data_IF_216539825304
#
_entry.id   IF_216539825304
#
_cell.length_a   1.000
_cell.length_b   1.000
_cell.length_c   1.000
_cell.angle_alpha   90.00
_cell.angle_beta   90.00
_cell.angle_gamma   90.00
#
_symmetry.space_group_name_H-M   'P 1'
#
loop_
_entity.id
_entity.type
_entity.pdbx_description
1 polymer ?
#
# COMPACT_ATOMS: atom_id res chain seq x y z
N UNK A 1 -1.43 -0.16 18.26
CA UNK A 1 -2.45 -1.10 17.95
C UNK A 1 -3.79 -0.42 17.09
N UNK A 2 -3.43 0.31 16.03
CA UNK A 2 -4.61 0.95 14.83
C UNK A 2 -4.27 1.62 13.87
N UNK A 3 -2.76 1.52 13.13
CA UNK A 3 -2.39 1.32 12.07
C UNK A 3 -2.74 0.09 11.24
N UNK A 4 -2.81 -0.55 11.71
CA UNK A 4 -3.42 -2.49 11.14
C UNK A 4 -4.89 -2.46 10.28
N UNK A 5 -6.10 -1.97 11.21
CA UNK A 5 -7.10 -1.93 11.01
C UNK A 5 -7.47 -0.23 9.56
N UNK A 6 -7.17 0.60 9.42
CA UNK A 6 -7.56 1.09 8.88
C UNK A 6 -6.60 1.34 7.11
N UNK A 7 -5.53 0.24 7.14
CA UNK A 7 -5.27 0.00 5.91
C UNK A 7 -6.17 -0.93 5.22
N UNK A 8 -6.33 -1.74 5.90
CA UNK A 8 -7.56 -3.00 5.83
C UNK A 8 -8.57 -2.82 4.91
N UNK A 9 -9.26 -1.08 5.34
CA UNK A 9 -10.56 -0.47 4.80
C UNK A 9 -9.79 0.01 3.48
N UNK A 10 -9.15 0.75 3.05
CA UNK A 10 -7.97 1.34 1.97
C UNK A 10 -8.81 -0.07 0.80
N UNK A 11 -7.38 -0.97 1.43
CA UNK A 11 -8.02 -2.08 0.32
C UNK A 11 -8.96 -3.23 0.12
N UNK A 12 -10.00 -3.36 1.17
CA UNK A 12 -11.13 -3.57 1.05
C UNK A 12 -11.97 -2.70 0.14
N UNK A 13 -11.75 -1.27 -0.04
CA UNK A 13 -12.88 -0.29 -1.17
C UNK A 13 -12.39 -0.61 -2.11
N UNK A 14 -11.41 -1.25 -2.67
CA UNK A 14 -10.61 -1.27 -4.00
C UNK A 14 -11.57 -2.57 -4.89
N UNK A 15 -11.73 -3.69 -3.90
CA UNK A 15 -12.57 -4.91 -4.67
C UNK A 15 -14.12 -4.66 -4.64
N UNK A 16 -14.53 -4.14 -3.23
CA UNK A 16 -15.75 -3.90 -3.13
C UNK A 16 -16.66 -3.14 -4.77
N UNK A 17 -15.94 -2.39 -5.13
CA UNK A 17 -16.80 -1.93 -6.50
C UNK A 17 -17.29 -2.77 -7.79
N UNK A 18 -16.34 -4.18 -7.40
CA UNK A 18 -16.21 -5.03 -8.96
C UNK A 18 -17.10 -5.90 -8.66
N UNK A 19 -18.29 -6.32 -9.21
CA UNK A 19 -19.23 -7.25 -9.23
C UNK A 19 -18.11 -8.78 -9.32
N UNK A 20 -18.11 -9.61 -8.26
CA UNK A 20 -17.31 -10.62 -8.31
C UNK A 20 -18.06 -11.44 -9.48
N UNK A 21 -17.51 -12.29 -10.67
CA UNK A 21 -18.40 -12.43 -11.55
C UNK A 21 -18.51 -14.47 -11.22
N UNK A 22 -17.66 -14.68 -10.44
CA UNK A 22 -16.82 -16.01 -10.11
C UNK A 22 -16.02 -16.48 -8.19
N UNK A 23 -17.05 -15.99 -7.56
CA UNK A 23 -16.92 -16.16 -6.03
C UNK A 23 -16.26 -17.75 -5.71
N UNK A 24 -16.27 -18.87 -6.28
CA UNK A 24 -15.65 -19.90 -6.49
C UNK A 24 -14.10 -20.11 -6.55
N UNK A 25 -13.96 -19.27 -7.74
CA UNK A 25 -12.59 -18.90 -8.53
C UNK A 25 -11.54 -17.95 -7.59
N UNK A 26 -12.68 -16.92 -7.09
CA UNK A 26 -11.94 -15.75 -6.28
C UNK A 26 -11.20 -16.61 -4.92
N UNK A 27 -12.42 -17.35 -4.20
CA UNK A 27 -12.07 -18.27 -3.02
C UNK A 27 -11.24 -19.32 -3.29
N UNK A 28 -10.77 -19.88 -4.39
CA UNK A 28 -9.68 -20.77 -5.09
C UNK A 28 -8.56 -20.26 -5.10
N UNK A 29 -8.46 -18.68 -5.54
CA UNK A 29 -7.37 -18.30 -5.49
C UNK A 29 -6.52 -17.65 -3.81
N UNK A 30 -7.79 -16.95 -3.19
CA UNK A 30 -7.31 -16.72 -1.65
C UNK A 30 -6.83 -17.96 -0.73
N UNK A 31 -7.33 -18.95 -1.15
CA UNK A 31 -6.98 -20.45 -0.57
C UNK A 31 -5.55 -20.79 -0.90
N UNK A 32 -5.10 -20.77 -2.40
CA UNK A 32 -4.46 -21.13 -3.04
C UNK A 32 -3.14 -19.94 -1.76
N UNK A 33 -3.01 -18.79 -1.88
CA UNK A 33 -2.35 -17.97 -1.47
C UNK A 33 -1.99 -17.95 -0.18
N UNK A 34 -3.36 -18.24 0.86
CA UNK A 34 -2.95 -19.26 2.32
C UNK A 34 -2.28 -20.28 2.12
N UNK A 35 -2.09 -21.15 1.80
CA UNK A 35 -1.66 -22.47 1.13
C UNK A 35 -0.02 -21.90 1.02
N UNK A 36 0.17 -20.58 0.29
CA UNK A 36 1.55 -20.61 -0.08
C UNK A 36 2.23 -20.24 1.02
N UNK A 37 1.66 -18.98 2.04
CA UNK A 37 2.29 -18.69 2.81
C UNK A 37 2.47 -19.69 4.36
N UNK A 38 1.57 -20.20 4.41
CA UNK A 38 1.77 -21.61 5.26
C UNK A 38 2.84 -22.43 5.00
N UNK A 39 3.16 -22.99 3.92
CA UNK A 39 3.84 -23.81 3.53
C UNK A 39 5.05 -23.40 3.17
N UNK A 40 5.64 -22.10 2.85
CA UNK A 40 6.41 -21.46 2.11
C UNK A 40 6.70 -20.13 2.55
N UNK A 41 6.21 -19.56 3.78
CA UNK A 41 6.27 -18.40 4.23
C UNK A 41 5.72 -16.96 3.90
N UNK A 42 5.89 -15.93 4.49
CA UNK A 42 5.54 -14.57 3.92
C UNK A 42 6.87 -13.63 3.02
N UNK A 43 7.93 -14.06 2.84
CA UNK A 43 8.88 -13.88 2.30
C UNK A 43 8.84 -14.34 0.90
N UNK A 44 8.36 -15.68 0.37
CA UNK A 44 8.23 -15.81 -0.31
C UNK A 44 6.64 -15.51 -1.28
N UNK A 45 5.69 -15.95 -0.38
CA UNK A 45 4.23 -14.87 -0.75
C UNK A 45 4.92 -13.77 -1.31
N UNK A 46 5.24 -12.72 -0.62
CA UNK A 46 5.72 -11.70 -0.88
C UNK A 46 5.83 -11.17 -2.13
N UNK A 47 6.81 -12.16 -2.27
CA UNK A 47 8.19 -11.93 -4.27
C UNK A 47 6.97 -12.63 -5.27
N UNK A 48 6.00 -14.01 -4.57
CA UNK A 48 5.26 -14.19 -5.46
C UNK A 48 3.70 -13.07 -5.98
N UNK A 49 4.04 -12.62 -5.12
CA UNK A 49 2.20 -11.14 -5.56
C UNK A 49 3.03 -10.38 -6.14
N UNK A 50 4.25 -9.91 -5.50
CA UNK A 50 5.07 -8.40 -6.31
C UNK A 50 5.03 -8.80 -8.32
N UNK A 51 5.65 -10.34 -8.10
CA UNK A 51 5.57 -10.62 -9.57
C UNK A 51 4.36 -10.90 -10.19
N UNK A 52 3.62 -10.81 -9.49
CA UNK A 52 2.27 -11.24 -10.11
C UNK A 52 1.78 -9.94 -10.65
N UNK A 53 2.14 -8.84 -9.28
CA UNK A 53 1.63 -7.11 -9.73
C UNK A 53 2.43 -7.09 -10.81
N UNK A 54 3.36 -7.06 -11.05
CA UNK A 54 4.65 -6.77 -12.40
C UNK A 54 3.93 -7.24 -13.66
N UNK A 55 3.51 -8.21 -13.41
CA UNK A 55 2.78 -9.23 -15.13
C UNK A 55 1.65 -8.65 -15.04
N UNK A 56 0.88 -8.29 -13.85
CA UNK A 56 -0.86 -7.45 -14.21
C UNK A 56 -0.64 -6.17 -15.03
N UNK A 57 0.97 -5.45 -14.43
CA UNK A 57 0.89 -4.16 -15.03
C UNK A 57 1.20 -4.30 -17.16
N UNK A 58 2.39 -5.13 -16.47
CA UNK A 58 2.74 -4.88 -18.27
C UNK A 58 1.44 -5.36 -19.39
N UNK A 59 0.36 -6.26 -18.42
CA UNK A 59 -0.81 -6.43 -19.42
C UNK A 59 -2.07 -5.32 -19.51
N UNK A 60 -1.69 -4.41 -18.54
CA UNK A 60 -2.47 -3.20 -18.60
C UNK A 60 -3.77 -3.40 -17.88
N UNK A 61 -3.48 -4.42 -17.10
CA UNK A 61 -4.05 -5.24 -15.82
C UNK A 61 -4.55 -3.90 -14.57
N UNK A 62 -5.60 -2.79 -14.89
CA UNK A 62 -5.70 -1.69 -14.22
C UNK A 62 -5.80 -1.81 -12.64
N UNK A 63 -4.57 -2.63 -12.18
CA UNK A 63 -4.13 -2.93 -10.54
C UNK A 63 -3.74 -1.42 -10.13
N UNK A 64 -4.53 -0.75 -8.97
CA UNK A 64 -4.62 0.58 -8.63
C UNK A 64 -3.32 0.23 -7.54
N UNK A 65 -2.15 0.94 -7.61
CA UNK A 65 -0.90 1.07 -7.65
C UNK A 65 -1.39 1.97 -5.34
N UNK A 66 -1.13 0.53 -4.56
CA UNK A 66 -1.46 0.67 -3.27
C UNK A 66 0.05 2.13 -2.82
N UNK A 67 0.02 2.71 -3.48
CA UNK A 67 1.57 3.93 -2.99
C UNK A 67 0.75 4.45 -1.27
N UNK A 68 0.96 3.19 -0.57
CA UNK A 68 1.46 3.56 0.73
C UNK A 68 2.91 3.77 0.99
N UNK A 69 2.89 5.10 0.71
CA UNK A 69 4.49 5.79 1.27
C UNK A 69 4.37 5.09 2.63
N UNK A 70 5.94 4.92 3.38
CA UNK A 70 6.32 4.42 4.83
C UNK A 70 5.76 6.08 5.20
N UNK A 71 4.96 6.46 6.66
CA UNK A 71 4.82 7.08 7.52
C UNK A 71 6.19 7.74 7.84
N UNK A 72 6.97 8.49 7.43
CA UNK A 72 7.96 9.55 7.29
C UNK A 72 7.90 10.25 6.44
N UNK A 73 8.61 11.27 6.85
CA UNK A 73 8.51 12.52 5.91
C UNK A 73 9.49 12.27 4.45
N UNK A 74 9.05 12.33 3.68
CA UNK A 74 9.93 11.99 2.31
C UNK A 74 10.90 12.97 2.01
N UNK A 75 11.65 13.89 2.82
CA UNK A 75 12.76 14.74 2.77
C UNK A 75 13.63 14.68 4.23
N UNK A 76 14.75 13.77 4.54
CA UNK A 76 15.16 13.68 5.36
C UNK A 76 15.76 15.10 5.93
N UNK A 77 16.15 15.40 7.36
CA UNK A 77 16.55 16.53 7.45
C UNK A 77 17.74 17.10 7.17
N UNK A 78 18.60 16.36 6.43
CA UNK A 78 19.69 17.08 5.69
C UNK A 78 19.98 17.36 4.75
N UNK A 79 18.98 17.02 4.12
CA UNK A 79 17.80 17.35 2.30
C UNK A 79 17.40 18.66 2.75
N UNK A 80 16.87 18.46 3.85
CA UNK A 80 15.31 20.09 4.00
C UNK A 80 16.85 21.14 3.67
N UNK A 81 16.21 22.30 2.58
CA UNK A 81 16.46 23.54 2.31
C UNK A 81 16.37 24.06 3.64
N UNK A 82 17.48 25.38 3.33
CA UNK A 82 17.08 26.21 4.38
C UNK A 82 16.42 26.68 4.26
N UNK A 83 15.30 27.33 5.78
CA UNK A 83 13.97 27.89 5.56
C UNK A 83 14.23 29.31 5.49
N UNK A 84 13.34 29.75 3.90
CA UNK A 84 13.50 31.25 3.34
C UNK A 84 13.00 32.26 4.24
N UNK A 85 12.16 31.84 5.46
CA UNK A 85 11.03 32.86 6.58
C UNK A 85 12.08 32.97 7.61
N UNK A 86 12.09 33.88 8.43
CA UNK A 86 12.15 34.51 9.98
C UNK A 86 11.05 33.30 10.61
N UNK A 87 11.41 32.76 11.43
CA UNK A 87 10.41 31.37 12.23
C UNK A 87 10.09 32.35 13.69
N UNK A 88 10.94 33.38 13.77
CA UNK A 88 10.75 33.68 15.14
C UNK A 88 9.46 34.97 14.91
N UNK A 89 9.33 35.58 14.05
CA UNK A 89 8.58 36.39 13.36
C UNK A 89 6.96 36.05 12.86
N UNK A 90 7.14 34.60 12.14
CA UNK A 90 6.09 33.55 11.85
C UNK A 90 5.57 33.31 13.04
N UNK A 91 6.35 32.99 14.30
CA UNK A 91 6.17 32.18 15.59
C UNK A 91 4.98 33.20 16.04
N UNK A 92 5.24 34.48 16.14
CA UNK A 92 4.92 35.54 16.63
C UNK A 92 3.45 36.10 16.12
N UNK A 93 2.85 35.41 14.74
CA UNK A 93 1.74 36.13 14.19
C UNK A 93 0.66 34.75 13.69
N UNK A 94 1.06 33.07 14.25
CA UNK A 94 0.67 32.44 13.86
C UNK A 94 -0.67 31.97 14.66
N UNK A 95 -1.27 33.07 15.70
CA UNK A 95 -2.19 32.81 16.43
C UNK A 95 -3.58 32.86 16.04
#
# INVERSE_FOLDING_TARGET
>A
MAAGEETSHILSGLTSQLPDRDPQETAEWVESLDALIREQGTERAQFIMRSLLQRAGSQSVGVPMVTTTDYVNTIPADQEPEFPGNEEFERRYRA
#
